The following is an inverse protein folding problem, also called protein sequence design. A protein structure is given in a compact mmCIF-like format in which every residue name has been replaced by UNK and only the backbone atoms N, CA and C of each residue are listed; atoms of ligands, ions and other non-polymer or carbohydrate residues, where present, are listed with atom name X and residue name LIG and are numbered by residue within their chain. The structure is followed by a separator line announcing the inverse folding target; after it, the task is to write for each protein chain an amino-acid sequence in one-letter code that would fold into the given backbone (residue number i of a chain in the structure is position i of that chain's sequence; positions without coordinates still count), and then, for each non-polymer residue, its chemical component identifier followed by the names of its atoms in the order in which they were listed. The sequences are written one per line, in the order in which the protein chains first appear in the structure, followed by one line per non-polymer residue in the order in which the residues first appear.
data_IF_191633925669
#
_entry.id   IF_191633925669
#
_cell.length_a   1.000
_cell.length_b   1.000
_cell.length_c   1.000
_cell.angle_alpha   90.00
_cell.angle_beta   90.00
_cell.angle_gamma   90.00
#
_symmetry.space_group_name_H-M   'P 1'
#
loop_
_entity.id
_entity.type
_entity.pdbx_description
1 polymer ?
#
# COMPACT_ATOMS: atom_id res chain seq x y z
N UNK A 1 36.60 3.11 -68.36
CA UNK A 1 35.71 4.47 -67.65
C UNK A 1 35.27 3.96 -65.97
N UNK A 2 35.72 2.97 -65.41
CA UNK A 2 35.01 2.53 -64.20
C UNK A 2 35.64 3.31 -63.16
N UNK A 3 36.90 3.31 -62.78
CA UNK A 3 37.81 3.57 -61.65
C UNK A 3 37.45 5.20 -61.31
N UNK A 4 36.60 5.73 -61.75
CA UNK A 4 35.88 7.28 -61.11
C UNK A 4 34.71 6.87 -60.62
N UNK A 5 33.78 5.67 -61.09
CA UNK A 5 32.17 5.42 -60.61
C UNK A 5 32.64 4.77 -59.33
N UNK A 6 33.13 3.47 -59.01
CA UNK A 6 33.38 2.92 -57.60
C UNK A 6 33.95 3.98 -56.37
N UNK A 7 35.10 5.05 -56.88
CA UNK A 7 35.38 6.28 -56.26
C UNK A 7 34.10 7.10 -55.72
N UNK A 8 33.17 7.82 -56.62
CA UNK A 8 32.11 8.19 -56.42
C UNK A 8 31.10 7.35 -55.45
N UNK A 9 30.68 6.42 -55.77
CA UNK A 9 30.37 5.63 -54.78
C UNK A 9 30.44 5.35 -53.55
N UNK A 10 31.72 5.29 -53.12
CA UNK A 10 32.27 4.55 -52.11
C UNK A 10 32.50 5.87 -51.21
N UNK A 11 32.25 7.68 -52.08
CA UNK A 11 32.20 8.63 -51.20
C UNK A 11 30.70 8.90 -50.58
N UNK A 12 29.66 8.60 -51.56
CA UNK A 12 28.37 8.80 -51.33
C UNK A 12 27.65 7.99 -50.28
N UNK A 13 28.45 6.49 -50.30
CA UNK A 13 28.19 5.57 -49.19
C UNK A 13 28.65 6.18 -48.08
N UNK A 14 29.59 6.89 -47.73
CA UNK A 14 30.27 6.77 -46.52
C UNK A 14 29.50 7.85 -46.18
N UNK A 15 29.74 8.95 -46.60
CA UNK A 15 28.23 10.48 -46.47
C UNK A 15 26.77 9.53 -46.03
N UNK A 16 26.83 9.02 -46.32
CA UNK A 16 25.14 8.53 -46.16
C UNK A 16 25.45 7.78 -45.08
N UNK A 17 26.31 7.12 -44.42
CA UNK A 17 26.42 6.61 -43.47
C UNK A 17 26.10 7.17 -42.10
N UNK A 18 27.36 8.79 -42.45
CA UNK A 18 27.40 9.72 -41.12
C UNK A 18 26.10 10.13 -40.69
N UNK A 19 24.88 10.12 -41.68
CA UNK A 19 23.38 10.65 -41.55
C UNK A 19 22.65 10.54 -40.33
N UNK A 20 23.18 8.67 -40.15
CA UNK A 20 22.13 8.02 -39.79
C UNK A 20 22.16 8.17 -38.07
N UNK A 21 23.38 8.68 -37.52
CA UNK A 21 23.64 8.77 -36.20
C UNK A 21 22.96 9.73 -35.42
N UNK A 22 21.40 10.83 -35.75
CA UNK A 22 21.13 11.78 -35.47
C UNK A 22 20.36 11.19 -34.64
N UNK A 23 19.36 9.74 -34.50
CA UNK A 23 18.74 9.21 -33.15
C UNK A 23 19.26 8.97 -32.10
N UNK A 24 20.35 8.94 -31.38
CA UNK A 24 21.22 9.12 -30.17
C UNK A 24 20.49 10.27 -29.12
N UNK A 25 20.26 11.37 -29.81
CA UNK A 25 19.40 12.71 -28.88
C UNK A 25 18.19 12.59 -28.82
N UNK A 26 17.79 11.77 -28.90
CA UNK A 26 16.26 11.23 -28.30
C UNK A 26 15.55 11.48 -27.14
N UNK A 27 16.47 11.23 -26.25
CA UNK A 27 15.99 11.11 -24.91
C UNK A 27 16.62 12.57 -24.39
N UNK A 28 15.52 13.42 -24.18
CA UNK A 28 15.55 14.27 -23.30
C UNK A 28 15.30 14.16 -22.14
N UNK A 29 16.28 14.57 -20.92
CA UNK A 29 16.31 14.55 -19.62
C UNK A 29 15.01 14.80 -19.15
N UNK A 30 14.63 15.90 -19.60
CA UNK A 30 13.29 16.34 -19.13
C UNK A 30 11.88 15.17 -19.22
N UNK A 31 12.04 14.32 -20.14
CA UNK A 31 11.17 12.87 -20.36
C UNK A 31 11.89 12.22 -18.90
N UNK A 32 13.40 11.88 -18.35
CA UNK A 32 13.35 11.32 -17.66
C UNK A 32 13.51 11.92 -16.16
N UNK A 33 12.91 13.20 -15.93
CA UNK A 33 13.30 13.94 -14.75
C UNK A 33 11.86 14.01 -13.87
N UNK A 34 10.70 13.27 -14.70
CA UNK A 34 9.56 13.59 -13.87
C UNK A 34 9.29 12.39 -13.35
N UNK A 35 9.79 12.80 -11.72
CA UNK A 35 10.03 11.94 -10.52
C UNK A 35 8.24 11.26 -10.60
N UNK A 36 8.06 10.44 -10.80
CA UNK A 36 6.39 9.96 -11.10
C UNK A 36 6.26 9.39 -9.29
N UNK A 37 6.11 10.33 -8.92
CA UNK A 37 5.51 9.73 -7.13
C UNK A 37 3.99 9.12 -7.19
N UNK A 38 4.40 7.71 -7.03
CA UNK A 38 2.97 6.98 -7.24
C UNK A 38 2.50 7.02 -6.37
N UNK A 39 0.88 7.29 -6.06
CA UNK A 39 0.34 6.71 -4.97
C UNK A 39 0.09 5.46 -4.04
N UNK A 40 0.75 6.15 -2.85
CA UNK A 40 0.67 4.81 -2.02
C UNK A 40 -0.48 4.15 -1.08
N UNK A 41 -0.92 3.30 -1.00
CA UNK A 41 -2.01 2.57 -0.51
C UNK A 41 -1.87 2.37 0.97
N UNK A 42 -1.89 2.42 1.97
CA UNK A 42 -1.11 2.55 3.19
C UNK A 42 -2.68 2.37 4.28
N UNK A 43 -2.52 1.97 5.69
CA UNK A 43 -3.31 1.59 6.18
C UNK A 43 -4.29 0.73 6.12
N UNK A 44 -4.83 -0.39 5.17
CA UNK A 44 -5.54 -1.19 5.24
C UNK A 44 -6.26 -1.93 6.66
N UNK A 45 -7.24 -1.57 6.95
CA UNK A 45 -7.71 -2.63 8.57
C UNK A 45 -8.16 -3.90 7.97
N UNK A 46 -8.18 -4.88 6.97
CA UNK A 46 -8.74 -5.92 7.20
C UNK A 46 -7.09 -6.63 6.84
N UNK A 47 -7.43 -8.30 8.02
CA UNK A 47 -5.86 -9.14 7.71
C UNK A 47 -6.18 -9.97 6.22
N UNK A 48 -4.97 -9.30 5.83
CA UNK A 48 -4.52 -9.57 4.23
C UNK A 48 -4.12 -11.30 4.69
N UNK A 49 -4.84 -12.01 3.92
CA UNK A 49 -4.27 -13.68 3.70
C UNK A 49 -3.14 -14.16 3.44
N UNK A 50 -2.36 -14.08 4.25
CA UNK A 50 -1.10 -14.39 4.05
C UNK A 50 -0.89 -16.20 4.75
N UNK A 51 0.29 -17.05 3.96
CA UNK A 51 0.84 -18.42 5.01
C UNK A 51 1.86 -17.72 5.31
N UNK A 52 1.97 -17.93 6.87
CA UNK A 52 1.43 -19.46 7.69
C UNK A 52 -0.09 -18.79 8.35
N UNK A 53 -0.04 -17.67 8.45
CA UNK A 53 -1.29 -17.22 9.00
C UNK A 53 -3.06 -17.64 9.16
N UNK A 54 -2.86 -18.08 7.62
CA UNK A 54 -4.42 -18.28 7.42
C UNK A 54 -5.66 -16.85 7.58
N UNK A 55 -5.25 -15.99 7.63
CA UNK A 55 -6.37 -14.86 8.73
C UNK A 55 -7.67 -14.95 7.85
N UNK A 56 -8.74 -14.91 8.61
CA UNK A 56 -10.02 -14.69 7.98
C UNK A 56 -10.68 -13.72 8.45
N UNK A 57 -11.48 -12.86 7.67
CA UNK A 57 -12.07 -11.77 7.99
C UNK A 57 -14.06 -12.25 7.83
N UNK A 58 -14.59 -11.42 8.87
CA UNK A 58 -16.27 -11.96 8.93
C UNK A 58 -16.73 -11.84 6.94
N UNK A 59 -17.61 -12.25 7.08
CA UNK A 59 -18.96 -12.20 5.95
C UNK A 59 -19.05 -10.63 6.22
N UNK A 60 -19.11 -9.76 5.13
CA UNK A 60 -20.23 -8.16 5.31
C UNK A 60 -18.89 -7.63 6.16
N UNK A 61 -17.98 -7.40 6.41
CA UNK A 61 -16.63 -7.05 7.38
C UNK A 61 -16.37 -5.29 6.32
N UNK A 62 -16.40 -4.35 7.00
CA UNK A 62 -16.04 -3.04 6.61
C UNK A 62 -14.48 -2.90 6.43
N UNK A 63 -14.07 -2.01 5.71
CA UNK A 63 -12.87 -1.83 6.04
C UNK A 63 -12.59 -0.27 5.24
N UNK A 64 -11.21 -0.07 5.73
CA UNK A 64 -10.68 1.30 4.94
C UNK A 64 -9.21 1.34 4.62
N UNK A 65 -8.94 2.56 3.94
CA UNK A 65 -7.11 2.47 3.46
C UNK A 65 -7.00 3.79 3.28
N UNK A 66 -5.97 4.03 3.20
CA UNK A 66 -5.89 5.55 3.19
C UNK A 66 -4.86 5.77 2.01
N UNK A 67 -4.80 6.91 1.26
CA UNK A 67 -3.97 7.24 -0.30
C UNK A 67 -3.81 8.68 -0.21
N UNK A 68 -2.65 9.26 -0.57
CA UNK A 68 -2.14 10.89 -0.53
C UNK A 68 -3.14 11.51 -0.90
N UNK A 69 -3.00 13.08 -0.44
CA UNK A 69 -4.26 13.83 -0.87
C UNK A 69 -3.91 14.72 -2.13
N UNK A 70 -2.72 14.43 -2.56
CA UNK A 70 -2.86 14.41 -4.35
C UNK A 70 -2.86 13.82 -5.28
N UNK A 71 -3.75 12.64 -4.51
CA UNK A 71 -4.62 11.48 -5.78
C UNK A 71 -5.90 12.25 -5.67
N UNK A 72 -6.31 11.52 -7.48
CA UNK A 72 -7.15 12.50 -7.82
C UNK A 72 -8.48 11.18 -7.01
N UNK A 73 -9.47 11.87 -6.54
CA UNK A 73 -10.20 11.20 -5.57
C UNK A 73 -11.56 10.33 -6.47
N UNK A 74 -12.02 11.08 -7.80
CA UNK A 74 -12.54 10.75 -9.09
C UNK A 74 -12.02 9.33 -9.90
N UNK A 75 -10.26 9.39 -9.44
CA UNK A 75 -9.37 8.32 -10.74
C UNK A 75 -9.65 7.20 -9.46
N UNK A 76 -10.23 6.95 -8.39
CA UNK A 76 -10.22 6.06 -7.36
C UNK A 76 -10.90 4.92 -8.05
N UNK A 77 -10.41 3.37 -7.88
CA UNK A 77 -11.15 2.48 -8.49
C UNK A 77 -11.07 1.90 -7.48
N UNK A 78 -12.04 0.88 -7.30
CA UNK A 78 -11.64 -0.01 -5.91
C UNK A 78 -12.67 -1.15 -7.02
N UNK A 79 -12.36 -2.67 -6.35
CA UNK A 79 -13.09 -3.58 -7.19
C UNK A 79 -12.68 -5.17 -6.56
N UNK A 80 -13.40 -6.07 -6.09
CA UNK A 80 -13.37 -7.66 -5.48
C UNK A 80 -13.66 -8.37 -6.91
N UNK A 81 -12.56 -9.33 -7.26
CA UNK A 81 -12.69 -9.75 -8.17
C UNK A 81 -13.31 -9.16 -9.88
N UNK A 82 -12.53 -8.04 -9.92
CA UNK A 82 -12.84 -7.18 -10.83
C UNK A 82 -14.29 -6.84 -11.16
N UNK A 83 -15.32 -7.17 -9.96
CA UNK A 83 -16.66 -6.29 -10.31
C UNK A 83 -16.46 -5.05 -9.22
N UNK A 84 -17.16 -3.70 -9.97
CA UNK A 84 -16.49 -2.33 -8.96
C UNK A 84 -17.80 -2.83 -7.59
N UNK A 85 -17.29 -2.02 -6.80
CA UNK A 85 -17.91 -2.15 -5.49
C UNK A 85 -17.89 -1.20 -4.90
N UNK A 86 -19.44 -0.58 -3.71
CA UNK A 86 -19.74 0.68 -3.37
C UNK A 86 -18.59 1.19 -2.41
N UNK A 87 -18.00 2.43 -2.41
CA UNK A 87 -17.36 2.96 -1.73
C UNK A 87 -17.35 4.57 -0.99
N UNK A 88 -17.20 5.01 -0.12
CA UNK A 88 -16.93 6.27 0.48
C UNK A 88 -15.54 6.90 0.17
N UNK A 89 -15.70 8.21 0.12
CA UNK A 89 -14.34 8.78 0.07
C UNK A 89 -14.34 9.91 0.87
N UNK A 90 -13.28 9.58 2.72
CA UNK A 90 -13.37 10.72 3.66
C UNK A 90 -11.69 11.62 3.02
N UNK A 91 -12.18 12.73 3.08
CA UNK A 91 -11.07 13.80 2.13
C UNK A 91 -10.25 14.74 3.67
N UNK A 92 -9.16 14.10 3.99
CA UNK A 92 -8.82 15.46 4.51
C UNK A 92 -7.20 15.52 3.70
N UNK A 93 -6.69 17.21 4.54
CA UNK A 93 -5.20 17.68 4.10
C UNK A 93 -4.38 16.63 3.48
N UNK A 94 -4.53 15.93 4.36
CA UNK A 94 -3.26 14.69 4.56
C UNK A 94 -3.73 13.92 3.32
N UNK A 95 -4.52 12.94 3.07
CA UNK A 95 -4.95 11.96 2.95
C UNK A 95 -6.96 12.00 2.55
N UNK A 96 -7.16 10.77 1.58
CA UNK A 96 -8.37 10.75 1.63
C UNK A 96 -8.19 9.45 1.78
N UNK A 97 -8.82 8.99 3.03
CA UNK A 97 -9.78 7.47 3.28
C UNK A 97 -10.98 7.00 2.75
N UNK A 98 -10.89 6.06 2.16
CA UNK A 98 -11.58 5.85 1.45
C UNK A 98 -12.01 4.19 2.19
N UNK A 99 -13.51 3.86 2.40
CA UNK A 99 -14.15 3.10 3.23
C UNK A 99 -15.20 2.36 2.30
N UNK A 100 -15.39 1.17 2.59
CA UNK A 100 -16.22 0.29 2.14
C UNK A 100 -16.80 -0.69 2.95
N UNK A 101 -17.74 -1.89 2.26
CA UNK A 101 -17.99 -2.96 3.00
C UNK A 101 -18.43 -3.55 1.82
N UNK A 102 -17.22 -5.42 2.55
CA UNK A 102 -17.19 -6.57 1.68
C UNK A 102 -19.16 -7.05 1.31
N UNK A 103 -19.51 -7.34 -0.24
CA UNK A 103 -20.41 -8.05 -0.66
C UNK A 103 -20.67 -8.90 0.03
N UNK A 104 -21.60 -9.62 0.74
CA UNK A 104 -22.15 -11.19 0.70
C UNK A 104 -21.86 -11.55 -0.33
N UNK A 105 -22.03 -11.60 -1.26
CA UNK A 105 -21.96 -12.68 -2.66
C UNK A 105 -20.24 -13.29 -2.31
N UNK A 106 -19.69 -12.82 -1.49
CA UNK A 106 -17.89 -13.30 -1.59
C UNK A 106 -17.65 -14.03 -0.06
N UNK A 107 -19.01 -14.15 0.81
CA UNK A 107 -18.86 -15.09 1.82
C UNK A 107 -18.27 -16.28 1.26
N UNK A 108 -17.66 -17.04 2.28
CA UNK A 108 -16.98 -18.71 2.20
C UNK A 108 -15.94 -18.57 0.80
N UNK A 109 -15.66 -17.49 0.48
CA UNK A 109 -14.81 -17.36 -0.98
C UNK A 109 -13.88 -16.59 -0.42
N UNK A 110 -12.04 -17.01 -1.09
CA UNK A 110 -11.30 -16.12 -1.26
C UNK A 110 -11.48 -15.16 -2.57
N UNK A 111 -11.21 -13.68 -2.04
CA UNK A 111 -11.08 -12.52 -2.73
C UNK A 111 -9.93 -11.75 -2.92
N UNK A 112 -9.81 -11.24 -4.70
CA UNK A 112 -8.41 -10.57 -4.45
C UNK A 112 -9.36 -8.91 -4.75
N UNK A 113 -8.90 -7.88 -3.37
CA UNK A 113 -9.92 -6.67 -3.55
C UNK A 113 -8.47 -6.19 -4.31
N UNK A 114 -8.41 -5.35 -5.27
CA UNK A 114 -7.95 -4.05 -6.08
C UNK A 114 -8.35 -2.83 -6.18
N UNK A 115 -7.46 -1.84 -5.37
CA UNK A 115 -7.63 -0.53 -5.35
C UNK A 115 -6.13 0.25 -6.32
N UNK A 116 -7.15 1.23 -7.34
CA UNK A 116 -6.33 1.89 -8.14
C UNK A 116 -6.74 3.10 -8.53
N UNK A 117 -5.69 4.20 -8.42
CA UNK A 117 -5.49 5.99 -8.24
C UNK A 117 -4.65 6.32 -9.48
N UNK A 118 -5.25 7.70 -9.13
CA UNK A 118 -4.02 8.62 -10.12
C UNK A 118 -3.40 9.25 -9.94
N UNK A 119 -3.05 10.51 -9.37
CA UNK A 119 -2.47 11.92 -9.30
C UNK A 119 -3.67 13.02 -9.78
N UNK A 120 -3.55 14.17 -9.10
CA UNK A 120 -4.04 14.79 -9.76
C UNK A 120 -3.91 15.06 -11.05
N UNK A 121 -2.24 15.06 -11.63
CA UNK A 121 -2.28 15.33 -12.84
C UNK A 121 -2.02 14.49 -13.82
N UNK A 122 -3.13 13.30 -13.19
CA UNK A 122 -3.01 12.49 -14.32
C UNK A 122 -1.48 11.10 -14.84
N UNK A 123 -0.41 12.14 -14.82
CA UNK A 123 0.52 11.23 -15.62
C UNK A 123 0.64 10.03 -14.62
N UNK A 124 0.64 10.14 -13.66
CA UNK A 124 1.68 8.95 -12.33
C UNK A 124 0.15 8.05 -12.37
N UNK A 125 0.12 6.88 -12.19
CA UNK A 125 -1.26 6.16 -11.57
C UNK A 125 -0.14 5.00 -10.66
N UNK A 126 -0.42 3.99 -9.97
CA UNK A 126 -0.89 3.06 -9.27
C UNK A 126 -1.86 2.01 -9.00
N UNK A 127 -1.46 0.72 -8.44
CA UNK A 127 -2.68 -0.44 -8.19
C UNK A 127 -2.04 -1.05 -6.96
N UNK A 128 -2.67 -1.90 -6.05
CA UNK A 128 -2.84 -2.60 -5.18
C UNK A 128 -3.47 -3.41 -5.27
N UNK A 129 -3.24 -4.55 -4.34
CA UNK A 129 -4.08 -5.58 -4.31
C UNK A 129 -3.94 -6.71 -3.32
N UNK A 130 -4.60 -6.82 -2.58
CA UNK A 130 -4.78 -7.44 -1.19
C UNK A 130 -5.42 -9.12 -1.51
N UNK A 131 -4.90 -9.92 -1.10
CA UNK A 131 -5.54 -11.18 -0.97
C UNK A 131 -6.32 -11.62 0.59
N UNK A 132 -7.89 -11.90 0.42
CA UNK A 132 -8.39 -12.01 1.32
C UNK A 132 -9.65 -13.12 1.27
N UNK A 133 -9.27 -13.89 2.66
CA UNK A 133 -10.14 -14.94 2.41
C UNK A 133 -11.25 -14.77 3.68
N UNK A 134 -12.46 -14.56 3.22
CA UNK A 134 -13.46 -14.29 3.77
C UNK A 134 -14.39 -15.20 4.45
N UNK A 135 -14.33 -15.41 5.89
CA UNK A 135 -15.41 -16.69 6.42
C UNK A 135 -16.71 -17.03 5.88
N UNK A 136 -16.66 -18.46 6.13
CA UNK A 136 -18.53 -18.63 5.76
C UNK A 136 -19.00 -17.92 6.64
N UNK A 137 -20.62 -17.94 6.69
CA UNK A 137 -21.58 -17.33 6.96
C UNK A 137 -22.17 -18.39 8.91
N UNK A 138 -21.55 -17.91 9.43
CA UNK A 138 -21.53 -18.29 11.10
C UNK A 138 -22.50 -17.51 11.61
N UNK A 139 -23.17 -17.97 12.14
CA UNK A 139 -24.85 -16.76 12.82
C UNK A 139 -23.57 -15.72 13.39
N UNK A 140 -24.29 -14.38 14.16
CA UNK A 140 -23.56 -13.85 14.81
C UNK A 140 -23.73 -14.27 16.38
N UNK A 141 -21.83 -14.36 16.85
CA UNK A 141 -21.01 -14.58 17.59
C UNK A 141 -19.60 -14.47 17.54
N UNK A 142 -18.68 -14.61 18.41
CA UNK A 142 -19.00 -13.75 19.92
C UNK A 142 -17.99 -12.48 20.18
N UNK A 143 -18.37 -11.33 20.43
CA UNK A 143 -17.72 -9.87 21.27
C UNK A 143 -15.77 -10.76 21.88
N UNK A 144 -14.61 -10.34 21.90
CA UNK A 144 -13.86 -10.32 21.88
C UNK A 144 -13.80 -10.45 23.64
N UNK A 145 -13.10 -11.21 24.05
CA UNK A 145 -12.70 -12.40 24.49
C UNK A 145 -12.81 -11.60 26.22
N UNK A 146 -13.05 -11.89 27.02
CA UNK A 146 -13.07 -11.17 28.48
C UNK A 146 -11.97 -11.96 29.22
N UNK A 147 -10.93 -11.18 29.27
CA UNK A 147 -9.98 -12.10 30.07
C UNK A 147 -10.15 -11.68 31.14
N UNK A 148 -11.64 -11.96 32.07
CA UNK A 148 -12.02 -12.02 33.39
C UNK A 148 -10.13 -12.72 34.55
N UNK A 149 -10.29 -11.27 34.96
CA UNK A 149 -9.42 -11.25 36.36
C UNK A 149 -9.64 -11.93 37.69
N UNK A 150 -8.67 -13.22 37.60
CA UNK A 150 -9.22 -13.95 39.25
C UNK A 150 -8.38 -13.19 40.06
N UNK A 151 -9.26 -12.62 41.20
CA UNK A 151 -8.55 -12.07 42.47
C UNK A 151 -8.96 -13.11 43.89
N UNK A 152 -7.86 -13.77 44.40
CA UNK A 152 -7.97 -13.62 45.95
C UNK A 152 -8.66 -14.84 46.76
N UNK A 153 -8.35 -16.14 47.76
CA UNK A 153 -7.26 -15.89 48.00
C UNK A 153 -7.42 -16.93 49.21
N UNK A 154 -6.68 -17.65 50.15
CA UNK A 154 -5.87 -17.10 50.98
C UNK A 154 -3.93 -17.82 51.01
N UNK A 155 -3.01 -17.16 51.61
CA UNK A 155 -1.91 -17.85 52.42
C UNK A 155 -2.42 -19.05 53.56
N UNK A 156 -0.76 -19.45 53.97
CA UNK A 156 0.17 -19.10 55.16
C UNK A 156 1.09 -18.57 54.73
N UNK A 157 2.37 -17.87 55.41
CA UNK A 157 2.79 -18.16 56.33
C UNK A 157 4.32 -19.12 55.63
N UNK A 158 5.62 -19.01 55.32
CA UNK A 158 6.73 -17.88 55.98
C UNK A 158 7.96 -17.83 55.12
N UNK A 159 8.95 -16.70 54.65
CA UNK A 159 9.67 -16.39 55.89
C UNK A 159 10.09 -14.66 54.70
N UNK A 160 10.78 -14.07 55.54
CA UNK A 160 11.80 -12.73 55.52
C UNK A 160 13.09 -13.14 55.58
N UNK A 161 14.05 -12.17 55.63
CA UNK A 161 14.82 -10.96 55.68
C UNK A 161 15.21 -10.07 54.73
N UNK A 162 14.72 -8.97 54.74
CA UNK A 162 15.87 -7.55 55.09
C UNK A 162 16.86 -7.45 53.49
N UNK A 163 16.33 -5.97 52.85
CA UNK A 163 17.23 -5.31 52.65
C UNK A 163 16.89 -3.30 52.78
N UNK A 164 17.62 -2.54 52.82
CA UNK A 164 17.06 -1.38 53.39
C UNK A 164 16.72 -0.39 51.47
N UNK A 165 16.16 0.66 51.71
CA UNK A 165 15.93 1.74 50.73
C UNK A 165 16.99 2.56 50.37
N UNK A 166 16.95 2.97 48.99
CA UNK A 166 17.79 4.00 48.81
C UNK A 166 17.01 4.94 47.83
N UNK A 167 16.77 6.31 48.10
CA UNK A 167 16.04 7.23 47.09
C UNK A 167 16.14 7.38 45.81
N UNK A 168 15.28 7.97 44.91
CA UNK A 168 15.05 8.92 43.96
C UNK A 168 15.95 9.89 43.58
N UNK A 169 16.49 10.17 42.71
CA UNK A 169 17.28 11.59 42.34
C UNK A 169 16.35 12.03 41.02
N UNK A 170 16.53 13.11 40.96
CA UNK A 170 15.41 13.81 40.32
C UNK A 170 16.71 15.14 39.49
N UNK A 171 16.47 14.54 37.84
CA UNK A 171 17.19 15.18 36.32
C UNK A 171 16.56 16.32 36.30
N UNK A 172 16.94 17.48 36.29
CA UNK A 172 16.72 18.86 35.78
C UNK A 172 17.12 18.89 34.07
N UNK A 173 16.16 20.23 33.50
CA UNK A 173 16.20 19.97 32.56
C UNK A 173 17.52 20.86 31.58
N UNK A 174 18.47 20.51 31.16
CA UNK A 174 19.56 21.63 30.27
C UNK A 174 18.67 23.35 29.82
N UNK A 175 19.51 24.15 29.75
CA UNK A 175 19.25 25.59 29.68
C UNK A 175 19.87 26.30 28.92
N UNK A 176 19.40 26.88 28.11
CA UNK A 176 20.66 27.76 27.06
C UNK A 176 21.76 27.12 25.79
#
# INVERSE_FOLDING_TARGET
MTMKVTKMLKSVLFTAVMLVNGAAFAYSPEELAKECHKPKFTDFTLSEYKMPEQHQVAPESEFSFKVPAWTSKESIKLTIKDHPIAFTVESNSSFHKVKAKLPAEFTGKFVRLNASAKVTDGICHDSTGWLIKVADKAPESAPATTETAPAVTPAPTETAPTIAPVPAETSPAPAK
#
